data_IF_456491136502
#
_entry.id   IF_456491136502
#
_cell.length_a   1.000
_cell.length_b   1.000
_cell.length_c   1.000
_cell.angle_alpha   90.00
_cell.angle_beta   90.00
_cell.angle_gamma   90.00
#
_symmetry.space_group_name_H-M   'P 1'
#
loop_
_entity.id
_entity.type
_entity.pdbx_description
1 polymer ?
#
# COMPACT_ATOMS: atom_id res chain seq x y z
N UNK A 1 4.23 17.53 -14.54
CA UNK A 1 3.25 16.62 -13.41
C UNK A 1 1.99 17.23 -13.08
N UNK A 2 1.37 16.30 -13.14
CA UNK A 2 -0.37 17.21 -12.43
C UNK A 2 -0.22 16.93 -10.99
N UNK A 3 -0.21 18.31 -10.20
CA UNK A 3 0.40 18.30 -8.85
C UNK A 3 -0.94 17.80 -7.92
N UNK A 4 -2.37 17.65 -8.94
CA UNK A 4 -3.32 17.44 -7.64
C UNK A 4 -3.57 15.84 -7.54
N UNK A 5 -3.70 15.57 -6.41
CA UNK A 5 -3.92 14.37 -5.70
C UNK A 5 -5.32 13.62 -6.51
N UNK A 6 -4.87 11.79 -6.83
CA UNK A 6 -5.30 11.39 -7.96
C UNK A 6 -7.33 11.08 -7.01
N UNK A 7 -7.17 11.43 -5.59
CA UNK A 7 -8.44 11.92 -5.22
C UNK A 7 -9.42 12.58 -6.06
N UNK A 8 -8.86 13.54 -6.12
CA UNK A 8 -9.55 15.32 -6.95
C UNK A 8 -9.72 14.42 -8.70
N UNK A 9 -9.33 13.29 -9.18
CA UNK A 9 -9.35 12.89 -10.85
C UNK A 9 -11.08 12.80 -11.69
N UNK A 10 -10.80 14.22 -12.25
CA UNK A 10 -12.20 13.94 -12.77
C UNK A 10 -12.94 12.65 -13.14
N UNK A 11 -11.88 11.56 -13.64
CA UNK A 11 -12.60 10.45 -13.51
C UNK A 11 -12.86 9.55 -12.63
N UNK A 12 -14.01 9.31 -12.19
CA UNK A 12 -14.90 8.25 -11.38
C UNK A 12 -13.67 7.34 -11.15
N UNK A 13 -13.39 6.30 -11.50
CA UNK A 13 -12.57 5.20 -11.18
C UNK A 13 -11.28 5.56 -10.95
N UNK A 14 -10.48 6.52 -11.35
CA UNK A 14 -9.09 6.92 -10.46
C UNK A 14 -9.71 7.60 -9.19
N UNK A 15 -10.48 8.31 -9.15
CA UNK A 15 -10.73 8.79 -7.69
C UNK A 15 -10.53 7.56 -6.92
N UNK A 16 -11.86 6.64 -7.03
CA UNK A 16 -11.65 5.14 -6.03
C UNK A 16 -10.87 4.38 -6.45
N UNK A 17 -9.82 4.53 -7.08
CA UNK A 17 -8.14 3.69 -7.14
C UNK A 17 -7.53 3.58 -5.73
N UNK A 18 -7.27 4.92 -4.97
CA UNK A 18 -7.14 4.95 -4.20
C UNK A 18 -7.53 4.14 -2.76
N UNK A 19 -8.32 3.91 -2.55
CA UNK A 19 -9.51 3.04 -1.82
C UNK A 19 -9.05 1.88 -2.22
N UNK A 20 -9.21 1.47 -3.21
CA UNK A 20 -9.07 0.23 -3.73
C UNK A 20 -7.66 -0.11 -3.17
N UNK A 21 -6.98 0.44 -3.79
CA UNK A 21 -5.28 0.31 -3.11
C UNK A 21 -5.09 0.23 -1.90
N UNK A 22 -5.61 1.29 -1.01
CA UNK A 22 -5.51 0.33 0.33
C UNK A 22 -6.15 -0.62 0.79
N UNK A 23 -7.32 -1.01 0.23
CA UNK A 23 -7.95 -2.49 0.95
C UNK A 23 -6.81 -3.73 -0.08
N UNK A 24 -5.86 -3.09 -0.95
CA UNK A 24 -5.21 -4.46 -1.79
C UNK A 24 -3.81 -4.43 -0.55
N UNK A 25 -3.30 -3.29 -0.32
CA UNK A 25 -1.83 -3.25 0.43
C UNK A 25 -2.63 -3.80 2.00
N UNK A 26 -3.98 -3.28 2.66
CA UNK A 26 -4.16 -4.17 3.97
C UNK A 26 -4.22 -5.60 4.00
N UNK A 27 -5.08 -5.96 2.49
CA UNK A 27 -5.45 -7.89 2.82
C UNK A 27 -3.59 -8.55 2.43
N UNK A 28 -2.63 -7.77 1.70
CA UNK A 28 -1.57 -7.89 1.44
C UNK A 28 -0.28 -8.14 2.23
N UNK A 29 -0.98 -7.35 3.81
CA UNK A 29 -0.42 -7.55 5.00
C UNK A 29 -0.92 -8.51 5.67
N UNK A 30 -2.09 -8.53 5.96
CA UNK A 30 -2.63 -10.05 6.87
C UNK A 30 -2.17 -11.09 6.24
N UNK A 31 -2.07 -11.41 4.85
CA UNK A 31 -1.66 -12.45 4.22
C UNK A 31 -0.21 -13.07 4.48
N UNK A 32 0.37 -11.53 4.52
CA UNK A 32 2.28 -11.93 4.69
C UNK A 32 2.43 -12.31 6.35
N UNK A 33 1.47 -11.74 6.70
CA UNK A 33 1.79 -12.18 8.22
C UNK A 33 1.39 -13.37 8.85
N UNK A 34 0.19 -14.01 7.74
CA UNK A 34 -0.37 -15.49 7.70
C UNK A 34 0.79 -16.49 7.44
N UNK A 35 1.84 -16.07 6.62
CA UNK A 35 2.36 -16.85 5.84
C UNK A 35 3.68 -16.78 5.77
N UNK A 36 3.86 -15.20 7.34
CA UNK A 36 5.15 -15.07 7.40
C UNK A 36 6.11 -15.11 6.52
N UNK A 37 5.47 -14.17 5.09
CA UNK A 37 6.35 -13.44 4.09
C UNK A 37 6.89 -12.45 4.21
N UNK A 38 7.66 -12.17 3.76
CA UNK A 38 7.92 -10.29 3.54
C UNK A 38 7.47 -10.02 2.39
N UNK A 39 6.94 -8.78 2.26
CA UNK A 39 6.41 -7.58 1.43
C UNK A 39 7.54 -7.17 0.47
N UNK A 40 7.58 -7.21 -0.70
CA UNK A 40 8.27 -6.07 -1.81
C UNK A 40 7.85 -5.17 -1.95
N UNK A 41 8.26 -3.62 -1.75
CA UNK A 41 7.62 -2.60 -2.23
C UNK A 41 8.91 -1.63 -3.28
N UNK A 42 8.34 -1.57 -4.39
CA UNK A 42 8.83 -0.93 -5.08
C UNK A 42 8.82 0.97 -5.26
N UNK A 43 9.09 1.77 -4.70
CA UNK A 43 9.05 2.88 -4.78
C UNK A 43 9.98 4.35 -5.85
N UNK A 44 9.47 4.84 -6.46
CA UNK A 44 10.96 5.74 -7.22
C UNK A 44 11.77 5.49 -7.49
N UNK A 45 12.00 4.17 -7.93
CA UNK A 45 13.63 3.48 -8.12
C UNK A 45 13.89 2.69 -6.68
N UNK A 46 14.01 2.59 -5.39
CA UNK A 46 13.97 2.08 -4.37
C UNK A 46 13.01 0.90 -4.25
N UNK A 47 13.65 0.00 -3.53
CA UNK A 47 13.30 -1.46 -2.88
C UNK A 47 13.54 -1.26 -2.05
N UNK A 48 12.41 -1.61 -1.02
CA UNK A 48 12.18 -1.91 0.34
C UNK A 48 11.33 -3.03 0.33
N UNK A 49 12.11 -3.78 1.46
CA UNK A 49 11.63 -5.36 2.03
C UNK A 49 10.93 -4.87 3.52
N UNK A 50 9.50 -4.91 3.35
CA UNK A 50 8.66 -4.77 4.71
C UNK A 50 8.52 -6.31 5.24
N UNK A 51 9.39 -6.79 6.13
CA UNK A 51 9.27 -8.00 6.93
C UNK A 51 7.58 -7.93 7.75
N UNK A 52 7.07 -9.06 7.54
CA UNK A 52 5.79 -9.58 7.88
C UNK A 52 5.89 -9.00 9.89
N UNK A 53 5.39 -8.37 10.35
CA UNK A 53 5.13 -8.23 11.51
C UNK A 53 3.98 -8.37 12.45
N UNK A 54 3.88 -9.70 13.37
CA UNK A 54 3.20 -10.12 13.53
C UNK A 54 2.53 -9.56 15.06
N UNK A 55 2.70 -8.55 14.94
CA UNK A 55 2.18 -7.76 15.97
C UNK A 55 1.15 -6.61 15.30
N UNK A 56 0.91 -6.34 14.27
CA UNK A 56 0.04 -5.57 13.48
C UNK A 56 0.51 -3.92 13.99
N UNK A 57 1.23 -3.79 14.55
CA UNK A 57 1.78 -2.06 14.91
C UNK A 57 2.32 -1.08 13.86
N UNK A 58 1.52 -0.27 13.16
CA UNK A 58 1.98 0.74 12.36
C UNK A 58 2.48 1.58 13.27
N UNK A 59 3.76 1.45 13.37
CA UNK A 59 4.75 2.32 13.75
C UNK A 59 5.00 3.45 13.07
N UNK A 60 4.48 4.56 13.19
CA UNK A 60 4.59 5.87 12.12
C UNK A 60 6.08 6.13 12.85
N UNK A 61 6.73 6.57 12.02
CA UNK A 61 8.23 7.66 12.00
C UNK A 61 7.83 8.83 11.71
#
# INVERSE_FOLDING_TARGET
MNKQSIEYAKDRDLRLSQVAMQRAAQRAHVLAQTTGTAIVVSHDGIVELVAPNPQGTVTPK
#
